data_IF_391472727136
#
_entry.id   IF_391472727136
#
_cell.length_a   1.000
_cell.length_b   1.000
_cell.length_c   1.000
_cell.angle_alpha   90.00
_cell.angle_beta   90.00
_cell.angle_gamma   90.00
#
_symmetry.space_group_name_H-M   'P 1'
#
loop_
_entity.id
_entity.type
_entity.pdbx_description
1 polymer ?
#
# COMPACT_ATOMS: atom_id res chain seq x y z
N UNK A 1 66.79 53.44 -18.94
CA UNK A 1 66.22 52.18 -19.19
C UNK A 1 66.42 51.06 -18.31
N UNK A 2 65.84 50.50 -16.83
CA UNK A 2 65.58 49.51 -16.49
C UNK A 2 64.38 49.40 -15.44
N UNK A 3 63.09 49.15 -15.93
CA UNK A 3 61.63 49.09 -15.33
C UNK A 3 61.18 48.19 -15.69
N UNK A 4 61.33 47.00 -16.52
CA UNK A 4 60.90 45.57 -17.38
C UNK A 4 61.43 44.48 -16.65
N UNK A 5 61.83 43.96 -15.56
CA UNK A 5 61.91 42.59 -14.85
C UNK A 5 61.94 41.99 -14.12
N UNK A 6 61.35 43.35 -12.96
CA UNK A 6 61.23 42.89 -11.55
C UNK A 6 59.88 42.66 -11.32
N UNK A 7 58.25 42.81 -12.03
CA UNK A 7 57.27 42.39 -12.01
C UNK A 7 57.18 40.99 -12.71
N UNK A 8 58.35 40.64 -13.67
CA UNK A 8 57.68 39.31 -14.17
C UNK A 8 58.49 37.98 -13.50
N UNK A 9 59.63 37.81 -12.58
CA UNK A 9 60.17 37.13 -11.91
C UNK A 9 58.63 37.08 -10.52
N UNK A 10 58.28 37.86 -9.84
CA UNK A 10 57.08 37.93 -9.10
C UNK A 10 56.11 37.25 -9.53
N UNK A 11 55.89 37.15 -10.52
CA UNK A 11 54.66 36.49 -11.09
C UNK A 11 54.83 35.02 -11.32
N UNK A 12 56.14 35.24 -11.74
CA UNK A 12 56.48 33.02 -11.78
C UNK A 12 56.41 32.51 -10.54
N UNK A 13 57.21 33.41 -9.67
CA UNK A 13 56.88 32.47 -8.27
C UNK A 13 55.94 32.70 -7.41
N UNK A 14 54.84 33.33 -7.72
CA UNK A 14 53.27 33.42 -6.92
C UNK A 14 52.67 31.51 -7.60
N UNK A 15 53.27 31.51 -8.90
CA UNK A 15 52.68 30.94 -10.32
C UNK A 15 52.86 29.15 -9.51
N UNK A 16 54.47 29.26 -9.01
CA UNK A 16 54.56 28.17 -8.81
C UNK A 16 54.71 27.39 -7.26
N UNK A 17 54.02 28.69 -6.29
CA UNK A 17 54.16 28.11 -5.08
C UNK A 17 52.46 28.01 -4.73
N UNK A 18 51.87 28.71 -5.97
CA UNK A 18 50.10 28.16 -5.85
C UNK A 18 50.15 26.70 -6.50
N UNK A 19 50.96 26.46 -7.51
CA UNK A 19 50.80 25.01 -8.34
C UNK A 19 51.30 24.05 -6.92
N UNK A 20 52.86 23.85 -5.95
CA UNK A 20 53.13 22.89 -5.20
C UNK A 20 51.71 23.01 -3.94
N UNK A 21 51.14 24.06 -3.46
CA UNK A 21 50.11 24.28 -2.66
C UNK A 21 48.77 22.97 -3.02
N UNK A 22 48.21 23.46 -4.36
CA UNK A 22 47.09 23.02 -4.72
C UNK A 22 47.42 21.67 -5.40
N UNK A 23 48.27 20.95 -5.25
CA UNK A 23 49.43 19.90 -5.38
C UNK A 23 49.04 18.70 -3.88
N UNK A 24 49.57 19.26 -2.95
CA UNK A 24 49.77 19.07 -2.14
C UNK A 24 48.47 18.99 -1.57
N UNK A 25 47.31 19.76 -1.28
CA UNK A 25 46.04 19.56 -0.77
C UNK A 25 45.15 18.80 -1.47
N UNK A 26 45.53 18.35 -2.78
CA UNK A 26 44.85 17.39 -3.51
C UNK A 26 45.36 16.01 -3.01
N UNK A 27 46.36 15.70 -2.48
CA UNK A 27 47.26 14.40 -2.34
C UNK A 27 46.40 14.33 -0.98
N UNK A 28 46.81 15.34 -0.12
CA UNK A 28 45.71 15.04 1.29
C UNK A 28 44.42 15.25 1.27
N UNK A 29 43.65 15.83 0.58
CA UNK A 29 42.07 15.57 0.10
C UNK A 29 41.60 14.00 -0.66
N UNK A 30 42.49 13.48 -1.22
CA UNK A 30 42.45 12.19 -1.77
C UNK A 30 42.45 11.01 -0.62
N UNK A 31 43.75 11.19 0.48
CA UNK A 31 44.23 10.26 0.88
C UNK A 31 43.16 10.42 2.40
N UNK A 32 42.74 11.15 2.79
CA UNK A 32 41.49 11.48 3.45
C UNK A 32 40.53 10.81 3.20
N UNK A 33 39.62 11.40 2.24
CA UNK A 33 38.75 10.72 1.23
C UNK A 33 39.05 8.75 1.22
N UNK A 34 39.98 8.20 0.81
CA UNK A 34 40.73 7.41 0.81
C UNK A 34 40.04 6.51 2.12
N UNK A 35 40.86 7.19 3.26
CA UNK A 35 40.75 6.72 4.67
C UNK A 35 39.26 6.24 5.09
N UNK A 36 38.37 7.57 5.16
CA UNK A 36 37.11 7.79 5.16
C UNK A 36 36.15 6.60 4.52
N UNK A 37 36.60 6.29 3.32
CA UNK A 37 36.02 5.55 2.11
C UNK A 37 35.62 3.91 3.29
N UNK A 38 36.95 3.29 3.94
CA UNK A 38 37.53 1.99 4.54
C UNK A 38 36.82 2.14 6.06
N UNK A 39 36.74 3.25 6.37
CA UNK A 39 35.91 3.00 7.92
C UNK A 39 34.42 2.70 7.69
N UNK A 40 33.90 3.09 6.60
CA UNK A 40 32.30 2.63 6.37
C UNK A 40 31.81 1.10 6.12
N UNK A 41 33.18 0.10 5.71
CA UNK A 41 32.68 -0.85 5.12
C UNK A 41 32.80 -1.67 6.65
N UNK A 42 32.79 -1.33 7.92
CA UNK A 42 33.01 -2.46 8.97
C UNK A 42 31.75 -2.44 9.94
N UNK A 43 30.28 -1.54 9.87
CA UNK A 43 29.37 -1.18 10.37
C UNK A 43 28.46 -2.35 9.84
N UNK A 44 28.41 -3.03 9.09
CA UNK A 44 27.47 -4.30 8.83
C UNK A 44 28.58 -6.01 9.17
N UNK A 45 28.82 -5.77 10.13
CA UNK A 45 29.35 -7.34 10.65
C UNK A 45 28.66 -7.52 12.35
N UNK A 46 27.75 -7.12 12.37
CA UNK A 46 26.78 -7.76 13.71
C UNK A 46 26.28 -9.26 13.22
N UNK A 47 26.97 -10.45 13.56
CA UNK A 47 26.70 -11.78 12.73
C UNK A 47 26.01 -12.38 14.20
N UNK A 48 26.04 -11.48 15.17
CA UNK A 48 24.92 -11.70 16.12
C UNK A 48 23.52 -12.46 15.33
N UNK A 49 23.41 -13.91 15.39
CA UNK A 49 22.44 -14.51 14.35
C UNK A 49 20.95 -14.27 14.77
N UNK A 50 20.25 -12.87 14.94
CA UNK A 50 19.13 -12.69 15.18
C UNK A 50 18.30 -12.71 14.24
N UNK A 51 18.23 -14.17 13.84
CA UNK A 51 17.13 -14.01 11.89
C UNK A 51 15.89 -14.10 12.64
N UNK A 52 15.29 -12.64 12.26
CA UNK A 52 13.88 -11.76 12.33
C UNK A 52 13.66 -12.76 11.02
N UNK A 53 11.91 -13.16 11.48
CA UNK A 53 11.30 -14.09 10.14
C UNK A 53 10.82 -13.05 9.21
N UNK A 54 10.58 -13.21 8.35
CA UNK A 54 9.99 -12.43 7.25
C UNK A 54 8.64 -12.62 8.14
N UNK A 55 7.95 -10.78 8.01
CA UNK A 55 6.85 -10.57 8.54
C UNK A 55 6.23 -10.89 6.68
N UNK A 56 5.15 -11.20 6.66
CA UNK A 56 4.52 -11.55 5.33
C UNK A 56 2.87 -10.32 5.83
N UNK A 57 2.60 -9.59 4.39
CA UNK A 57 1.39 -8.95 5.00
C UNK A 57 0.39 -9.61 3.45
N UNK A 58 -0.45 -9.89 3.64
CA UNK A 58 -1.46 -10.52 3.30
C UNK A 58 -3.34 -10.00 3.18
N UNK A 59 -3.72 -9.84 2.09
CA UNK A 59 -5.57 -9.94 2.11
C UNK A 59 -5.85 -11.84 2.24
N UNK A 60 -6.22 -12.12 3.29
CA UNK A 60 -7.17 -13.59 3.51
C UNK A 60 -8.43 -13.41 4.23
N UNK A 61 -8.63 -15.02 3.82
CA UNK A 61 -9.93 -15.11 4.69
C UNK A 61 -9.45 -15.53 6.02
N UNK A 62 -9.82 -14.76 7.62
CA UNK A 62 -9.79 -15.24 8.66
C UNK A 62 -10.96 -16.32 9.24
N UNK A 63 -10.99 -17.66 9.74
CA UNK A 63 -11.91 -17.68 10.29
C UNK A 63 -11.68 -17.68 11.84
N UNK A 64 -12.79 -17.88 12.57
CA UNK A 64 -13.09 -18.08 14.05
C UNK A 64 -13.90 -19.59 14.58
N UNK A 65 -13.55 -19.59 15.72
CA UNK A 65 -14.43 -20.61 16.16
C UNK A 65 -15.24 -19.82 16.95
N UNK A 66 -16.45 -20.80 18.09
CA UNK A 66 -17.57 -20.31 18.48
C UNK A 66 -17.16 -19.46 20.20
N UNK A 67 -16.06 -19.21 19.70
CA UNK A 67 -15.38 -18.03 21.26
C UNK A 67 -15.03 -16.71 20.38
N UNK A 68 -14.94 -16.76 19.40
CA UNK A 68 -14.36 -15.58 18.21
C UNK A 68 -13.10 -15.54 17.87
N UNK A 69 -12.18 -16.80 18.51
CA UNK A 69 -11.16 -17.06 18.14
C UNK A 69 -10.33 -17.41 17.07
N UNK A 70 -9.57 -16.69 16.45
CA UNK A 70 -9.00 -16.82 15.32
C UNK A 70 -8.10 -18.65 14.79
N UNK A 71 -8.61 -19.20 14.59
CA UNK A 71 -7.97 -20.63 14.33
C UNK A 71 -7.10 -21.18 13.13
N UNK A 72 -7.48 -20.07 11.89
CA UNK A 72 -7.66 -20.39 10.63
C UNK A 72 -6.96 -19.12 9.65
N UNK A 73 -6.26 -19.63 9.02
CA UNK A 73 -6.49 -17.80 7.89
C UNK A 73 -6.21 -18.85 6.04
N UNK A 74 -7.04 -18.59 5.34
CA UNK A 74 -6.40 -19.02 4.40
C UNK A 74 -6.30 -17.89 2.98
N UNK A 75 -4.94 -18.31 2.28
CA UNK A 75 -4.78 -16.73 1.66
C UNK A 75 -5.15 -16.77 0.24
N UNK A 76 -5.18 -16.16 -0.62
CA UNK A 76 -6.03 -15.84 -2.03
C UNK A 76 -5.45 -16.62 -2.90
N UNK A 77 -4.40 -17.35 -2.75
CA UNK A 77 -3.50 -18.57 -3.48
C UNK A 77 -4.68 -20.23 -2.95
N UNK A 78 -5.16 -19.83 -1.83
CA UNK A 78 -6.27 -21.37 -1.34
C UNK A 78 -5.06 -21.78 -0.10
N UNK A 79 -3.82 -21.30 -0.25
CA UNK A 79 -3.36 -21.93 0.69
C UNK A 79 -3.59 -21.57 2.34
N UNK A 80 -3.70 -22.70 3.28
CA UNK A 80 -3.87 -23.07 4.80
C UNK A 80 -3.43 -22.86 5.46
N UNK A 81 -3.24 -21.71 6.29
CA UNK A 81 -2.22 -22.05 7.46
C UNK A 81 -3.75 -22.07 8.83
N UNK A 82 -2.74 -22.41 10.07
CA UNK A 82 -3.33 -22.60 11.03
C UNK A 82 -2.59 -21.81 12.17
N UNK A 83 -2.83 -21.19 13.08
CA UNK A 83 -2.64 -20.12 13.42
C UNK A 83 -2.25 -20.67 15.12
N UNK A 84 -0.80 -20.52 15.06
CA UNK A 84 -0.29 -21.32 16.01
C UNK A 84 -0.61 -20.37 17.44
N UNK A 85 -0.45 -19.05 17.57
CA UNK A 85 -0.57 -17.86 18.69
C UNK A 85 -1.04 -16.79 18.60
N UNK A 86 -1.73 -15.99 18.87
CA UNK A 86 -2.22 -15.01 18.62
C UNK A 86 -3.04 -14.52 20.44
N UNK A 87 -2.89 -13.17 20.50
CA UNK A 87 -4.11 -12.32 21.11
C UNK A 87 -5.07 -12.14 20.74
N UNK A 88 -5.26 -11.83 19.52
CA UNK A 88 -6.38 -11.27 18.42
C UNK A 88 -7.60 -12.22 18.31
N UNK A 89 -8.46 -11.57 18.98
CA UNK A 89 -9.91 -12.15 18.69
C UNK A 89 -10.43 -11.19 17.84
N UNK A 90 -11.31 -11.40 16.88
CA UNK A 90 -12.62 -10.89 16.28
C UNK A 90 -14.34 -11.54 16.84
N UNK A 91 -15.05 -10.31 16.93
CA UNK A 91 -16.25 -10.11 17.93
C UNK A 91 -17.06 -10.63 17.47
N UNK A 92 -16.92 -11.95 16.60
CA UNK A 92 -18.31 -12.34 15.64
C UNK A 92 -17.59 -13.76 15.92
N UNK A 93 -18.25 -14.71 16.74
CA UNK A 93 -17.79 -16.19 16.90
C UNK A 93 -18.75 -17.17 15.47
N UNK A 94 -17.95 -18.48 15.13
CA UNK A 94 -18.11 -18.64 14.03
C UNK A 94 -18.24 -18.39 12.70
N UNK A 95 -17.42 -17.21 12.48
CA UNK A 95 -17.57 -16.52 11.25
C UNK A 95 -16.32 -16.72 10.40
N UNK A 96 -16.27 -16.13 9.10
CA UNK A 96 -14.89 -15.96 8.31
C UNK A 96 -15.20 -14.37 7.52
N UNK A 97 -13.82 -13.44 8.05
CA UNK A 97 -14.06 -12.65 7.48
C UNK A 97 -12.88 -12.10 6.28
N UNK A 98 -12.81 -11.42 5.78
CA UNK A 98 -12.25 -11.07 4.83
C UNK A 98 -11.04 -10.29 5.86
N UNK A 99 -9.84 -9.77 5.69
CA UNK A 99 -9.13 -9.11 6.47
C UNK A 99 -7.32 -8.95 6.06
N UNK A 100 -7.13 -7.99 6.27
CA UNK A 100 -5.57 -7.57 5.82
C UNK A 100 -4.39 -8.13 7.26
N UNK A 101 -3.62 -9.10 7.29
CA UNK A 101 -2.72 -9.79 8.47
C UNK A 101 -1.80 -9.48 7.86
N UNK A 102 -0.85 -9.17 9.00
CA UNK A 102 0.81 -9.21 9.12
C UNK A 102 0.96 -10.41 10.02
N UNK A 103 1.70 -11.13 9.35
CA UNK A 103 1.93 -12.94 10.13
C UNK A 103 3.49 -13.33 9.35
N UNK A 104 4.13 -14.19 10.33
CA UNK A 104 4.81 -15.23 10.06
C UNK A 104 4.62 -16.39 9.77
N UNK A 105 5.38 -17.47 9.22
CA UNK A 105 5.43 -18.51 9.06
C UNK A 105 6.50 -19.76 9.74
N UNK A 106 6.17 -20.12 10.76
CA UNK A 106 6.75 -21.64 10.98
C UNK A 106 6.19 -22.53 11.14
N UNK A 107 6.88 -23.84 10.97
CA UNK A 107 6.54 -25.42 11.09
C UNK A 107 5.21 -25.24 10.34
N UNK A 108 4.73 -24.71 9.10
CA UNK A 108 3.32 -24.43 8.32
C UNK A 108 2.21 -23.81 9.17
N UNK A 109 2.48 -23.18 11.02
CA UNK A 109 1.64 -21.86 11.65
C UNK A 109 1.96 -21.08 11.42
N UNK A 110 0.86 -19.93 11.09
CA UNK A 110 0.68 -18.68 11.18
C UNK A 110 1.04 -18.31 12.72
N UNK A 111 1.86 -17.22 12.56
CA UNK A 111 1.71 -16.51 14.30
C UNK A 111 1.54 -15.45 13.29
N UNK A 112 0.25 -14.23 14.02
CA UNK A 112 -0.34 -13.02 13.40
C UNK A 112 0.45 -12.52 14.43
N UNK A 113 0.54 -10.71 13.74
CA UNK A 113 1.07 -9.87 14.85
C UNK A 113 -0.28 -8.53 14.53
N UNK A 114 -0.84 -8.91 13.29
CA UNK A 114 -2.16 -7.52 12.97
C UNK A 114 -2.93 -8.15 12.75
N UNK A 115 -4.51 -7.77 12.62
CA UNK A 115 -5.36 -8.07 11.69
C UNK A 115 -6.17 -6.61 11.43
N UNK A 116 -6.62 -6.19 10.33
CA UNK A 116 -7.74 -4.90 9.64
C UNK A 116 -8.22 -5.93 9.44
N UNK A 117 -10.08 -5.97 9.66
CA UNK A 117 -10.79 -5.92 8.63
C UNK A 117 -10.99 -5.18 7.45
N UNK A 118 -11.58 -6.21 6.15
CA UNK A 118 -11.16 -5.57 5.07
C UNK A 118 -12.76 -4.65 4.29
N UNK A 119 -13.60 -3.97 4.41
CA UNK A 119 -14.78 -4.13 3.36
C UNK A 119 -15.07 -4.87 2.33
N UNK A 120 -15.80 -6.24 2.74
CA UNK A 120 -15.89 -7.12 1.67
C UNK A 120 -17.44 -7.46 1.62
N UNK A 121 -17.91 -7.02 0.59
CA UNK A 121 -19.51 -7.68 0.25
C UNK A 121 -19.40 -7.52 -1.31
N UNK A 122 -20.58 -8.50 -1.62
CA UNK A 122 -21.40 -8.73 -2.89
C UNK A 122 -21.66 -7.47 -3.59
N UNK A 123 -21.25 -7.73 -5.35
CA UNK A 123 -22.06 -6.34 -5.47
C UNK A 123 -23.55 -6.46 -5.68
N UNK A 124 -24.29 -5.28 -5.58
CA UNK A 124 -25.68 -5.17 -5.83
C UNK A 124 -25.86 -5.62 -7.25
N UNK A 125 -27.07 -6.11 -7.31
CA UNK A 125 -27.46 -6.42 -8.86
C UNK A 125 -27.98 -5.25 -9.42
N UNK A 126 -28.15 -5.31 -11.11
CA UNK A 126 -29.42 -4.37 -11.85
C UNK A 126 -30.09 -3.99 -10.82
N UNK A 127 -30.93 -4.84 -10.71
CA UNK A 127 -32.53 -4.90 -9.84
C UNK A 127 -32.46 -4.18 -8.71
N UNK A 128 -31.26 -4.16 -7.90
CA UNK A 128 -31.75 -3.73 -6.65
C UNK A 128 -31.09 -2.50 -5.96
N UNK A 129 -30.83 -1.93 -7.48
CA UNK A 129 -29.71 -0.54 -7.37
C UNK A 129 -30.92 0.46 -8.21
N UNK A 130 -30.95 1.76 -7.91
CA UNK A 130 -31.50 3.00 -9.06
C UNK A 130 -30.16 3.77 -9.19
N UNK A 131 -29.52 3.74 -10.40
CA UNK A 131 -28.62 5.03 -11.22
C UNK A 131 -29.36 5.79 -11.20
N UNK A 132 -28.88 7.36 -10.85
CA UNK A 132 -29.31 8.38 -11.33
C UNK A 132 -27.97 9.55 -11.65
N UNK A 133 -27.69 9.55 -12.58
CA UNK A 133 -26.57 10.40 -12.56
C UNK A 133 -25.19 9.75 -11.70
N UNK A 134 -24.52 10.59 -10.78
CA UNK A 134 -23.82 10.62 -10.27
C UNK A 134 -24.23 9.70 -8.74
N UNK A 135 -25.33 9.61 -8.67
CA UNK A 135 -25.94 8.71 -7.47
C UNK A 135 -26.06 7.55 -7.78
N UNK A 136 -26.07 6.87 -6.17
CA UNK A 136 -26.91 5.39 -6.68
C UNK A 136 -28.07 4.80 -5.20
N UNK A 137 -29.13 4.64 -5.43
CA UNK A 137 -30.13 4.30 -4.26
C UNK A 137 -30.28 2.89 -4.42
N UNK A 138 -29.75 2.34 -3.20
CA UNK A 138 -30.67 1.14 -2.48
C UNK A 138 -32.28 1.38 -2.35
N UNK A 139 -33.21 0.33 -2.83
CA UNK A 139 -34.38 0.53 -2.58
C UNK A 139 -34.38 0.71 -0.82
N UNK A 140 -35.53 1.69 -0.26
CA UNK A 140 -35.24 1.62 0.90
C UNK A 140 -34.20 2.55 2.14
N UNK A 141 -33.23 3.41 1.09
CA UNK A 141 -31.98 4.12 1.09
C UNK A 141 -32.38 5.14 1.31
N UNK A 142 -31.47 6.50 1.51
CA UNK A 142 -30.96 6.93 0.66
C UNK A 142 -29.85 7.22 -0.31
N UNK A 143 -29.90 8.52 -1.32
CA UNK A 143 -28.92 8.66 -2.55
C UNK A 143 -27.83 8.52 -1.76
N UNK A 144 -27.13 7.47 -2.66
CA UNK A 144 -25.32 7.56 -2.08
C UNK A 144 -24.69 8.14 -3.25
N UNK A 145 -24.22 9.44 -3.31
CA UNK A 145 -23.40 10.07 -3.89
C UNK A 145 -22.31 9.14 -4.42
N UNK A 146 -21.87 9.47 -5.57
CA UNK A 146 -20.38 8.87 -6.06
C UNK A 146 -19.05 9.50 -6.23
N UNK A 147 -18.53 9.90 -4.67
CA UNK A 147 -17.39 10.91 -4.20
C UNK A 147 -16.28 9.89 -4.73
N UNK A 148 -15.30 10.97 -5.29
CA UNK A 148 -14.20 10.28 -5.82
C UNK A 148 -12.78 10.06 -5.27
N UNK A 149 -12.58 9.06 -5.61
CA UNK A 149 -10.91 8.34 -4.61
C UNK A 149 -9.77 8.41 -5.72
N UNK A 150 -8.80 8.07 -4.74
CA UNK A 150 -7.38 8.11 -5.34
C UNK A 150 -7.18 6.21 -5.45
N UNK A 151 -7.14 5.90 -6.96
CA UNK A 151 -6.82 4.45 -6.75
C UNK A 151 -5.47 4.41 -6.53
N UNK A 152 -5.09 3.64 -5.90
CA UNK A 152 -3.43 3.39 -5.65
C UNK A 152 -2.94 2.19 -6.27
N UNK A 153 -3.90 1.15 -6.40
CA UNK A 153 -3.43 -0.15 -6.87
C UNK A 153 -4.77 -0.88 -6.65
N UNK A 154 -5.18 -1.77 -8.30
CA UNK A 154 -6.33 -2.55 -8.05
C UNK A 154 -5.75 -3.87 -8.84
N UNK A 155 -6.12 -5.18 -8.46
CA UNK A 155 -5.90 -6.31 -9.12
C UNK A 155 -6.86 -7.01 -8.50
N UNK A 156 -7.10 -8.40 -9.24
CA UNK A 156 -7.62 -9.53 -9.60
C UNK A 156 -6.74 -10.85 -8.52
N UNK A 157 -7.69 -11.59 -7.69
CA UNK A 157 -7.37 -12.99 -6.90
C UNK A 157 -7.87 -14.09 -7.61
N UNK A 158 -7.91 -15.00 -7.18
CA UNK A 158 -8.89 -16.36 -7.87
C UNK A 158 -10.50 -15.77 -7.22
N UNK A 159 -10.71 -15.66 -6.84
CA UNK A 159 -11.89 -15.46 -6.22
C UNK A 159 -12.26 -13.56 -5.59
N UNK A 160 -11.53 -12.52 -5.51
CA UNK A 160 -11.75 -11.00 -5.54
C UNK A 160 -11.45 -11.03 -6.74
N UNK A 161 -11.83 -9.20 -6.72
CA UNK A 161 -10.80 -7.93 -7.20
C UNK A 161 -11.13 -7.15 -5.65
N UNK A 162 -9.61 -6.80 -5.45
CA UNK A 162 -9.23 -6.26 -4.41
C UNK A 162 -8.99 -4.60 -4.80
N UNK A 163 -9.05 -3.81 -4.09
CA UNK A 163 -8.82 -2.34 -4.21
C UNK A 163 -7.73 -2.02 -2.99
N UNK A 164 -6.87 -1.15 -3.30
CA UNK A 164 -5.81 -0.09 -2.49
C UNK A 164 -6.41 1.15 -3.16
N UNK A 165 -6.97 1.60 -1.94
CA UNK A 165 -7.56 3.11 -1.99
C UNK A 165 -6.85 4.56 -0.97
N UNK A 166 -7.05 5.48 -1.94
CA UNK A 166 -6.18 6.78 -0.91
C UNK A 166 -8.24 7.65 -0.79
N UNK A 167 -8.56 7.71 0.30
CA UNK A 167 -9.25 8.51 0.35
C UNK A 167 -9.36 9.79 1.49
N UNK A 168 -9.94 10.70 0.75
CA UNK A 168 -9.83 12.12 1.56
C UNK A 168 -10.83 12.19 2.86
N UNK A 169 -10.33 12.54 4.11
CA UNK A 169 -11.22 12.28 5.22
C UNK A 169 -10.66 13.33 5.94
N UNK A 170 -11.25 13.68 6.76
CA UNK A 170 -10.94 15.24 8.34
C UNK A 170 -10.85 13.79 9.53
N UNK A 171 -10.97 12.30 9.37
CA UNK A 171 -10.90 11.59 10.16
C UNK A 171 -12.09 11.60 11.19
N UNK A 172 -13.45 12.29 11.25
CA UNK A 172 -14.67 11.72 12.18
C UNK A 172 -15.41 11.26 10.68
N UNK A 173 -16.28 10.07 11.52
CA UNK A 173 -17.45 9.52 10.80
C UNK A 173 -17.03 8.43 9.93
N UNK A 174 -18.34 7.67 9.20
CA UNK A 174 -17.70 6.80 8.51
C UNK A 174 -17.98 6.85 6.66
N UNK A 175 -16.78 6.14 5.93
CA UNK A 175 -16.98 6.27 4.94
C UNK A 175 -17.99 5.38 4.66
N UNK A 176 -18.95 5.43 3.50
CA UNK A 176 -19.73 4.20 3.30
C UNK A 176 -19.14 3.47 1.77
N UNK A 177 -19.26 2.53 1.44
CA UNK A 177 -19.10 1.23 0.46
C UNK A 177 -19.71 0.91 -0.09
N UNK A 178 -19.84 0.26 -1.67
CA UNK A 178 -21.10 -0.34 -2.25
C UNK A 178 -20.18 -0.91 -3.35
N UNK A 179 -20.17 -1.75 -3.89
CA UNK A 179 -19.85 -2.81 -5.20
C UNK A 179 -21.37 -2.81 -5.66
N UNK A 180 -21.43 -2.39 -6.98
CA UNK A 180 -22.64 -1.83 -7.75
C UNK A 180 -22.56 -2.58 -9.28
N UNK A 181 -23.10 -3.78 -9.83
CA UNK A 181 -23.12 -4.14 -11.19
C UNK A 181 -24.28 -3.61 -11.99
N UNK A 182 -23.33 -2.35 -12.51
CA UNK A 182 -24.55 -2.02 -13.80
C UNK A 182 -24.97 -2.73 -14.39
N UNK A 183 -24.42 -3.53 -15.21
CA UNK A 183 -24.59 -4.58 -16.09
C UNK A 183 -23.91 -5.90 -16.48
N UNK A 184 -24.10 -6.46 -17.15
CA UNK A 184 -23.36 -7.99 -17.41
C UNK A 184 -21.89 -7.60 -17.48
N UNK A 185 -21.34 -8.16 -16.70
CA UNK A 185 -19.80 -7.81 -16.59
C UNK A 185 -19.14 -6.73 -16.29
N UNK A 186 -20.35 -5.91 -16.12
CA UNK A 186 -19.83 -4.14 -15.60
C UNK A 186 -19.85 -3.88 -14.30
N UNK A 187 -19.02 -4.29 -13.46
CA UNK A 187 -18.99 -3.75 -12.22
C UNK A 187 -18.61 -2.24 -11.90
N UNK A 188 -18.90 -1.45 -10.42
CA UNK A 188 -18.70 -0.02 -10.12
C UNK A 188 -18.51 -0.34 -8.46
N UNK A 189 -17.37 0.80 -8.57
CA UNK A 189 -17.67 0.83 -6.59
C UNK A 189 -17.98 2.66 -6.51
N UNK A 190 -18.92 2.51 -5.69
CA UNK A 190 -20.06 3.80 -5.15
C UNK A 190 -18.88 3.51 -3.39
N UNK A 191 -18.47 5.14 -3.65
CA UNK A 191 -18.13 5.87 -2.44
C UNK A 191 -18.99 7.18 -2.00
N UNK A 192 -19.11 7.16 -0.25
CA UNK A 192 -19.19 8.50 -0.05
C UNK A 192 -18.55 8.85 1.02
N UNK A 193 -18.10 9.66 1.40
CA UNK A 193 -17.27 10.24 2.17
C UNK A 193 -18.00 10.90 3.82
N UNK A 194 -17.58 10.45 5.01
CA UNK A 194 -18.48 11.41 5.97
C UNK A 194 -18.73 11.95 6.28
N UNK A 195 -18.11 13.40 5.72
CA UNK A 195 -18.57 15.03 5.65
C UNK A 195 -18.10 15.67 3.99
N UNK A 196 -18.93 16.60 3.88
CA UNK A 196 -17.62 17.61 2.50
C UNK A 196 -16.97 18.35 3.32
N UNK A 197 -17.13 18.71 5.02
CA UNK A 197 -16.43 19.84 5.52
C UNK A 197 -14.42 19.35 5.33
N UNK A 198 -13.86 20.29 5.10
CA UNK A 198 -12.52 20.19 5.48
C UNK A 198 -11.79 19.09 5.79
N UNK A 199 -11.15 18.19 3.96
CA UNK A 199 -10.48 17.08 4.13
C UNK A 199 -9.15 17.57 4.40
N UNK A 200 -9.00 17.28 5.44
CA UNK A 200 -7.41 17.25 6.59
C UNK A 200 -6.37 16.40 5.93
N UNK A 201 -6.40 14.99 5.35
CA UNK A 201 -5.34 14.08 5.12
C UNK A 201 -5.81 13.24 4.41
N UNK A 202 -5.42 12.22 3.57
CA UNK A 202 -5.83 10.99 3.22
C UNK A 202 -5.33 9.93 3.39
N UNK A 203 -6.61 9.15 3.96
CA UNK A 203 -6.39 7.77 4.41
C UNK A 203 -6.68 6.21 3.76
N UNK A 204 -5.32 5.13 3.76
CA UNK A 204 -5.51 4.36 2.94
C UNK A 204 -6.48 2.82 3.37
N UNK A 205 -7.12 2.81 2.65
CA UNK A 205 -8.09 1.59 3.41
C UNK A 205 -8.32 0.70 1.52
N UNK A 206 -8.19 -0.65 2.51
CA UNK A 206 -8.27 -2.19 1.55
C UNK A 206 -9.94 -2.82 1.02
N UNK A 207 -10.35 -2.85 0.48
CA UNK A 207 -11.75 -3.13 -0.18
C UNK A 207 -11.63 -4.28 -0.78
N UNK A 208 -12.61 -5.83 -0.91
CA UNK A 208 -12.47 -6.89 -1.88
C UNK A 208 -13.54 -6.96 -2.11
N UNK A 209 -14.03 -7.09 -3.27
CA UNK A 209 -15.35 -7.76 -4.10
C UNK A 209 -15.17 -9.35 -4.14
N UNK A 210 -16.08 -9.87 -3.83
CA UNK A 210 -16.35 -11.70 -4.10
C UNK A 210 -16.93 -11.46 -5.48
N UNK A 211 -15.74 -12.41 -6.51
CA UNK A 211 -16.41 -12.35 -7.86
C UNK A 211 -17.13 -13.87 -8.00
N UNK A 212 -17.98 -13.96 -8.62
CA UNK A 212 -19.04 -15.28 -8.75
C UNK A 212 -17.99 -16.04 -9.14
N UNK A 213 -18.47 -17.72 -8.84
CA UNK A 213 -17.55 -18.85 -9.66
C UNK A 213 -18.11 -18.65 -11.15
N UNK A 214 -16.63 -19.01 -12.09
CA UNK A 214 -17.04 -19.47 -13.50
C UNK A 214 -17.52 -18.08 -13.95
N UNK A 215 -16.76 -16.89 -13.50
CA UNK A 215 -16.37 -15.95 -14.47
C UNK A 215 -15.29 -15.44 -14.79
N UNK A 216 -16.12 -15.62 -16.25
CA UNK A 216 -14.21 -15.65 -17.53
C UNK A 216 -13.96 -13.86 -17.42
N UNK A 217 -14.51 -13.12 -17.55
CA UNK A 217 -13.95 -12.06 -17.43
C UNK A 217 -15.51 -10.70 -16.61
N UNK A 218 -14.53 -9.78 -16.23
CA UNK A 218 -15.33 -8.42 -16.05
C UNK A 218 -14.96 -7.05 -16.22
N UNK A 219 -15.14 -6.09 -15.91
CA UNK A 219 -14.59 -5.03 -16.04
C UNK A 219 -15.05 -4.63 -15.12
N UNK A 220 -13.88 -3.81 -14.44
CA UNK A 220 -14.32 -2.84 -12.84
C UNK A 220 -13.76 -1.72 -13.33
N UNK A 221 -14.85 -0.68 -12.72
CA UNK A 221 -14.58 0.83 -12.63
C UNK A 221 -14.61 1.36 -11.74
N UNK A 222 -14.00 2.65 -11.25
CA UNK A 222 -13.88 3.55 -10.01
C UNK A 222 -13.89 4.69 -10.14
N UNK A 223 -14.88 5.29 -9.63
CA UNK A 223 -14.75 7.16 -9.71
C UNK A 223 -13.77 7.94 -9.20
N UNK A 224 -12.76 8.61 -9.96
CA UNK A 224 -11.72 9.33 -9.24
C UNK A 224 -11.60 10.86 -9.71
N UNK A 225 -10.99 11.64 -8.76
CA UNK A 225 -10.54 13.00 -9.28
C UNK A 225 -10.42 13.08 -10.61
N UNK A 226 -9.87 12.58 -11.22
CA UNK A 226 -8.95 12.72 -12.81
C UNK A 226 -9.85 11.96 -14.00
N UNK A 227 -11.53 11.68 -13.02
CA UNK A 227 -12.32 10.62 -14.29
C UNK A 227 -12.36 9.08 -13.47
N UNK A 228 -13.09 8.15 -14.30
CA UNK A 228 -12.89 7.03 -14.34
C UNK A 228 -12.58 6.43 -14.60
N UNK A 229 -11.78 5.43 -14.05
CA UNK A 229 -10.78 4.43 -14.30
C UNK A 229 -11.63 2.84 -14.55
N UNK A 230 -11.35 2.35 -15.59
CA UNK A 230 -11.86 0.95 -15.87
C UNK A 230 -10.83 0.20 -16.44
N UNK A 231 -10.80 -1.28 -15.57
CA UNK A 231 -9.82 -2.59 -15.61
C UNK A 231 -10.52 -3.56 -15.96
N UNK A 232 -10.12 -4.49 -17.38
CA UNK A 232 -11.18 -5.46 -17.27
C UNK A 232 -10.12 -6.46 -16.62
N UNK A 233 -10.41 -7.52 -16.14
CA UNK A 233 -9.71 -8.68 -15.34
C UNK A 233 -10.46 -9.68 -16.17
N UNK A 234 -9.34 -11.21 -16.24
CA UNK A 234 -9.57 -12.28 -16.85
C UNK A 234 -9.39 -13.18 -15.76
N UNK A 235 -9.86 -14.97 -15.72
CA UNK A 235 -9.60 -15.93 -14.85
C UNK A 235 -9.59 -16.77 -16.03
#
# INVERSE_FOLDING_TARGET
MAHGNIHTMARSNIRTMAQSNTRTMQKIGALLSMAIGLTLQSACSDDDGDYYPSVITDLVLATSDSDGMLYQVTTDNGTIHNIAHHKLNISTPDTVIRCMISYTIQDDCATLYSISPVYCNKAYKPEDIIIIKDSVKIPGTEYLPRDPVKVISMWQSPSFINLHLGIMTTGYGTSQYLFCNDSTGHYSLVHRRPSKDEESYTKQVYLSMPVEPNTDSLTFSVYTYEGIISRTFRW
#
